data_IF_708739517849
#
_entry.id   IF_708739517849
#
_cell.length_a   1.000
_cell.length_b   1.000
_cell.length_c   1.000
_cell.angle_alpha   90.00
_cell.angle_beta   90.00
_cell.angle_gamma   90.00
#
_symmetry.space_group_name_H-M   'P 1'
#
loop_
_entity.id
_entity.type
_entity.pdbx_description
1 polymer ?
#
# COMPACT_ATOMS: atom_id res chain seq x y z
N UNK A 1 -53.62 25.72 9.10
CA UNK A 1 -52.43 25.53 8.49
C UNK A 1 -51.56 26.71 9.33
N UNK A 2 -51.00 25.86 10.69
CA UNK A 2 -50.51 26.63 11.17
C UNK A 2 -49.55 25.08 12.09
N UNK A 3 -48.30 25.39 12.53
CA UNK A 3 -47.11 24.63 13.30
C UNK A 3 -46.11 22.72 12.63
N UNK A 4 -46.27 23.49 11.35
CA UNK A 4 -44.94 22.34 10.61
C UNK A 4 -44.00 23.30 9.90
N UNK A 5 -43.91 24.42 10.02
CA UNK A 5 -43.03 26.02 9.31
C UNK A 5 -42.41 26.30 10.58
N UNK A 6 -42.49 26.11 11.73
CA UNK A 6 -41.68 26.39 12.90
C UNK A 6 -40.88 25.43 13.21
N UNK A 7 -40.50 24.42 12.98
CA UNK A 7 -39.55 23.66 13.62
C UNK A 7 -38.51 23.24 12.53
N UNK A 8 -38.50 23.55 11.37
CA UNK A 8 -37.12 23.35 10.03
C UNK A 8 -37.37 24.78 9.45
N UNK A 9 -36.02 25.60 10.13
CA UNK A 9 -34.93 26.35 9.22
C UNK A 9 -34.77 25.82 8.17
N UNK A 10 -35.16 26.38 7.39
CA UNK A 10 -34.52 25.82 5.68
C UNK A 10 -33.07 26.02 6.28
N UNK A 11 -32.14 24.77 5.93
CA UNK A 11 -30.70 25.30 5.86
C UNK A 11 -30.10 25.38 4.12
N UNK A 12 -30.32 26.80 3.65
CA UNK A 12 -29.54 26.70 2.64
C UNK A 12 -28.51 25.69 1.93
N UNK A 13 -28.72 24.72 1.93
CA UNK A 13 -27.41 24.04 0.87
C UNK A 13 -26.87 24.70 -0.35
N UNK A 14 -25.92 25.53 0.01
CA UNK A 14 -24.87 25.95 -1.22
C UNK A 14 -24.21 24.74 -1.62
N UNK A 15 -24.68 24.33 -2.55
CA UNK A 15 -23.89 23.19 -3.13
C UNK A 15 -22.87 23.48 -3.93
N UNK A 16 -22.07 23.39 -3.67
CA UNK A 16 -20.38 23.78 -4.10
C UNK A 16 -19.97 22.62 -5.16
N UNK A 17 -19.76 23.16 -6.26
CA UNK A 17 -19.29 22.08 -7.31
C UNK A 17 -21.03 20.71 -7.36
N UNK A 18 -21.70 20.93 -8.49
CA UNK A 18 -21.76 20.24 -9.05
C UNK A 18 -23.94 19.61 -9.38
N UNK A 19 -24.20 20.40 -10.06
CA UNK A 19 -25.74 20.23 -10.59
C UNK A 19 -26.46 20.83 -12.00
N UNK A 20 -25.33 21.61 -12.34
CA UNK A 20 -25.48 21.74 -13.94
C UNK A 20 -25.08 21.68 -14.97
N UNK A 21 -23.89 20.83 -14.69
CA UNK A 21 -22.71 21.35 -16.02
C UNK A 21 -22.74 20.12 -16.64
N UNK A 22 -23.34 18.52 -16.71
CA UNK A 22 -23.64 17.96 -17.77
C UNK A 22 -25.15 18.07 -18.56
N UNK A 23 -25.94 18.96 -17.65
CA UNK A 23 -27.10 19.22 -18.73
C UNK A 23 -26.98 20.34 -19.90
N UNK A 24 -26.20 21.88 -18.89
CA UNK A 24 -25.55 22.29 -19.70
C UNK A 24 -24.79 22.28 -21.02
N UNK A 25 -23.86 20.63 -20.69
CA UNK A 25 -22.52 20.84 -21.48
C UNK A 25 -23.13 19.87 -22.61
N UNK A 26 -24.50 18.66 -21.90
CA UNK A 26 -25.38 18.05 -22.90
C UNK A 26 -26.15 19.16 -23.39
N UNK A 27 -26.87 20.20 -23.91
CA UNK A 27 -27.54 20.86 -24.27
C UNK A 27 -26.59 21.43 -25.21
N UNK A 28 -25.51 22.11 -25.28
CA UNK A 28 -24.57 22.40 -26.04
C UNK A 28 -24.32 21.48 -26.87
N UNK A 29 -23.83 20.40 -26.70
CA UNK A 29 -23.16 19.12 -27.67
C UNK A 29 -24.55 18.80 -28.56
N UNK A 30 -25.66 18.63 -27.95
CA UNK A 30 -27.19 19.43 -29.05
C UNK A 30 -27.03 20.22 -29.80
N UNK A 31 -27.27 21.43 -29.85
CA UNK A 31 -27.47 22.79 -30.33
C UNK A 31 -25.76 22.53 -30.96
N UNK A 32 -24.50 21.96 -31.31
CA UNK A 32 -23.47 21.67 -32.06
C UNK A 32 -23.97 20.59 -33.07
N UNK A 33 -24.84 19.59 -32.87
CA UNK A 33 -25.26 18.64 -34.07
C UNK A 33 -25.72 19.43 -34.76
N UNK A 34 -27.12 20.08 -33.96
CA UNK A 34 -28.52 20.66 -35.16
C UNK A 34 -27.35 21.69 -36.03
N UNK A 35 -26.39 22.45 -35.40
CA UNK A 35 -25.66 22.77 -36.42
C UNK A 35 -24.79 22.20 -37.31
N UNK A 36 -24.08 21.12 -37.13
CA UNK A 36 -23.73 20.04 -38.30
C UNK A 36 -24.93 20.02 -39.10
N UNK A 37 -26.23 19.41 -38.58
CA UNK A 37 -27.16 18.94 -39.54
C UNK A 37 -27.75 19.71 -40.59
N UNK A 38 -27.84 21.28 -39.94
CA UNK A 38 -28.21 22.11 -40.76
C UNK A 38 -27.07 22.51 -42.21
N UNK A 39 -25.78 22.67 -42.08
CA UNK A 39 -24.98 22.46 -42.98
C UNK A 39 -24.85 21.35 -43.75
N UNK A 40 -25.12 20.36 -43.58
CA UNK A 40 -25.15 19.09 -44.08
C UNK A 40 -26.46 18.97 -45.29
N UNK A 41 -27.72 20.18 -44.38
CA UNK A 41 -28.79 20.13 -45.48
C UNK A 41 -28.37 20.84 -46.61
N UNK A 42 -27.94 21.83 -46.52
CA UNK A 42 -27.20 22.92 -47.42
C UNK A 42 -26.46 22.30 -47.97
N UNK A 43 -25.78 21.63 -48.18
CA UNK A 43 -24.39 21.15 -49.01
C UNK A 43 -24.96 19.90 -49.73
N UNK A 44 -26.60 19.65 -49.44
CA UNK A 44 -27.20 18.91 -50.72
C UNK A 44 -28.04 17.80 -50.13
N UNK A 45 -28.58 17.54 -48.95
CA UNK A 45 -29.44 16.51 -48.26
C UNK A 45 -30.53 17.26 -48.14
N UNK A 46 -31.02 18.23 -48.28
CA UNK A 46 -32.07 18.91 -48.77
C UNK A 46 -33.08 19.44 -47.71
N UNK A 47 -33.77 20.41 -47.10
CA UNK A 47 -34.07 20.98 -46.48
C UNK A 47 -35.60 20.49 -45.45
N UNK A 48 -35.86 19.28 -46.49
CA UNK A 48 -37.08 18.27 -45.66
C UNK A 48 -36.31 17.34 -44.58
N UNK A 49 -35.17 16.60 -45.27
CA UNK A 49 -34.17 15.98 -44.55
C UNK A 49 -33.65 16.51 -43.04
N UNK A 50 -32.92 18.02 -43.34
CA UNK A 50 -32.75 18.58 -42.20
C UNK A 50 -34.19 18.49 -41.20
N UNK A 51 -35.09 19.31 -41.05
CA UNK A 51 -36.49 19.53 -40.79
C UNK A 51 -36.61 18.06 -39.94
N UNK A 52 -36.54 16.89 -40.53
CA UNK A 52 -36.54 15.48 -39.87
C UNK A 52 -35.56 15.01 -38.86
N UNK A 53 -34.13 15.21 -39.48
CA UNK A 53 -32.73 14.72 -38.82
C UNK A 53 -32.68 15.78 -37.28
N UNK A 54 -33.55 17.00 -37.51
CA UNK A 54 -32.68 18.43 -36.37
C UNK A 54 -33.91 17.56 -35.34
N UNK A 55 -35.52 17.08 -35.78
CA UNK A 55 -36.21 17.03 -34.35
C UNK A 55 -35.56 16.15 -33.52
N UNK A 56 -34.98 14.89 -33.38
CA UNK A 56 -34.18 13.86 -32.37
C UNK A 56 -33.40 15.02 -31.42
N UNK A 57 -32.62 15.38 -31.93
CA UNK A 57 -31.26 16.18 -31.00
C UNK A 57 -32.41 17.37 -30.54
N UNK A 58 -33.21 18.32 -30.89
CA UNK A 58 -33.96 19.01 -29.97
C UNK A 58 -34.88 18.60 -29.26
N UNK A 59 -35.72 17.17 -29.64
CA UNK A 59 -36.22 16.62 -28.43
C UNK A 59 -35.60 16.13 -27.61
N UNK A 60 -33.75 15.72 -27.50
CA UNK A 60 -33.20 15.14 -26.64
C UNK A 60 -32.86 16.20 -25.60
N UNK A 61 -32.67 17.90 -26.40
CA UNK A 61 -32.13 18.64 -25.50
C UNK A 61 -33.18 19.02 -25.00
N UNK A 62 -34.72 19.29 -25.19
CA UNK A 62 -36.12 19.59 -24.50
C UNK A 62 -35.90 17.93 -23.19
N UNK A 63 -35.79 17.07 -23.13
CA UNK A 63 -35.56 16.18 -22.13
C UNK A 63 -34.61 16.42 -21.12
N UNK A 64 -33.36 16.76 -21.68
CA UNK A 64 -32.35 17.14 -20.72
C UNK A 64 -32.58 18.38 -20.06
N UNK A 65 -33.12 19.37 -20.59
CA UNK A 65 -33.80 20.56 -19.89
C UNK A 65 -34.56 20.76 -18.88
N UNK A 66 -35.49 19.68 -19.29
CA UNK A 66 -37.34 19.71 -18.68
C UNK A 66 -36.97 18.28 -17.59
N UNK A 67 -37.04 17.17 -18.84
CA UNK A 67 -37.66 16.18 -17.93
C UNK A 67 -36.54 15.56 -17.33
N UNK A 68 -35.48 15.58 -17.69
CA UNK A 68 -34.24 14.80 -16.87
C UNK A 68 -34.23 15.05 -15.64
N UNK A 69 -34.71 16.35 -15.12
CA UNK A 69 -34.72 17.11 -13.94
C UNK A 69 -35.70 16.13 -12.84
N UNK A 70 -36.65 15.93 -13.74
CA UNK A 70 -37.73 15.55 -12.96
C UNK A 70 -38.02 13.84 -12.88
N UNK A 71 -37.01 12.98 -13.84
CA UNK A 71 -36.98 12.01 -13.84
C UNK A 71 -36.47 11.19 -12.77
N UNK A 72 -37.00 10.62 -11.88
CA UNK A 72 -36.52 9.85 -11.03
C UNK A 72 -37.07 8.05 -11.11
N UNK A 73 -36.14 7.59 -11.01
CA UNK A 73 -36.38 6.17 -11.42
C UNK A 73 -36.04 5.00 -10.26
N UNK A 74 -36.44 3.64 -10.14
CA UNK A 74 -36.07 2.67 -8.81
C UNK A 74 -36.19 1.41 -9.43
N UNK A 75 -35.01 0.79 -9.88
CA UNK A 75 -33.78 1.72 -9.86
C UNK A 75 -33.20 2.03 -11.29
N UNK A 76 -32.09 3.05 -11.11
CA UNK A 76 -31.65 3.62 -12.32
C UNK A 76 -30.33 3.41 -12.01
N UNK A 77 -29.77 3.27 -13.61
CA UNK A 77 -28.42 3.28 -14.15
C UNK A 77 -28.06 4.97 -14.02
N UNK A 78 -28.64 6.04 -13.57
CA UNK A 78 -28.31 7.34 -13.21
C UNK A 78 -27.95 7.77 -12.04
N UNK A 79 -26.89 7.81 -11.37
CA UNK A 79 -26.98 8.17 -9.87
C UNK A 79 -28.19 8.79 -9.76
N UNK A 80 -27.92 10.58 -9.92
CA UNK A 80 -28.72 11.61 -9.84
C UNK A 80 -30.36 11.17 -9.90
N UNK A 81 -30.65 10.03 -10.29
CA UNK A 81 -32.10 9.75 -11.15
C UNK A 81 -32.60 8.28 -10.37
N UNK A 82 -31.53 8.22 -9.58
CA UNK A 82 -32.21 7.20 -8.57
C UNK A 82 -32.71 7.11 -7.50
N UNK A 83 -33.55 6.59 -7.15
CA UNK A 83 -34.25 7.06 -6.22
C UNK A 83 -33.96 6.16 -4.93
N UNK A 84 -33.53 5.04 -4.79
CA UNK A 84 -32.42 4.61 -3.95
C UNK A 84 -31.33 5.11 -3.50
N UNK A 85 -31.20 5.67 -4.77
CA UNK A 85 -29.50 6.38 -3.97
C UNK A 85 -29.67 8.01 -3.53
N UNK A 86 -30.65 8.77 -3.71
CA UNK A 86 -30.84 10.27 -3.67
C UNK A 86 -31.48 10.11 -2.24
N UNK A 87 -32.21 9.42 -1.64
CA UNK A 87 -32.82 8.88 -0.57
C UNK A 87 -32.05 7.83 0.56
N UNK A 88 -31.54 7.24 0.02
CA UNK A 88 -30.58 6.08 1.21
C UNK A 88 -30.01 7.19 1.84
N UNK A 89 -30.24 6.42 3.13
CA UNK A 89 -28.79 6.78 4.50
C UNK A 89 -28.01 6.17 4.25
N UNK A 90 -27.00 6.69 4.53
CA UNK A 90 -25.27 5.91 4.38
C UNK A 90 -24.84 6.19 5.55
N UNK A 91 -25.52 6.44 7.01
CA UNK A 91 -25.03 6.39 8.09
C UNK A 91 -26.22 5.85 8.82
N UNK A 92 -27.74 5.05 8.57
CA UNK A 92 -28.14 4.25 9.42
C UNK A 92 -28.42 3.01 8.36
N UNK A 93 -28.51 1.94 9.21
CA UNK A 93 -28.65 0.95 8.88
C UNK A 93 -29.88 0.02 8.71
N UNK A 94 -30.64 1.11 8.94
CA UNK A 94 -31.96 0.50 8.54
C UNK A 94 -32.95 1.64 7.91
N UNK A 95 -32.40 2.18 7.78
CA UNK A 95 -33.18 3.16 6.08
C UNK A 95 -31.88 3.41 5.55
N UNK A 96 -30.83 2.15 5.43
CA UNK A 96 -29.91 2.21 4.03
C UNK A 96 -30.83 1.20 3.03
N UNK A 97 -30.32 1.30 1.83
CA UNK A 97 -31.40 0.61 0.60
C UNK A 97 -29.70 0.39 -0.69
N UNK A 98 -29.90 -0.86 -0.63
CA UNK A 98 -28.68 -1.09 -1.82
C UNK A 98 -29.16 -0.72 -3.34
N UNK A 99 -28.26 0.13 -3.53
CA UNK A 99 -27.81 0.30 -4.69
C UNK A 99 -26.63 0.32 -5.66
N UNK A 100 -27.13 -0.25 -6.88
CA UNK A 100 -25.70 -1.19 -7.53
C UNK A 100 -25.04 -0.04 -8.21
N UNK A 101 -25.74 1.21 -8.24
CA UNK A 101 -24.54 1.99 -8.65
C UNK A 101 -23.79 2.95 -7.94
N UNK A 102 -24.35 3.01 -6.09
CA UNK A 102 -23.62 3.03 -5.28
C UNK A 102 -22.07 2.61 -5.27
N UNK A 103 -22.16 1.03 -5.92
CA UNK A 103 -21.13 0.23 -5.78
C UNK A 103 -20.32 0.43 -6.67
N UNK A 104 -21.31 0.94 -8.07
CA UNK A 104 -20.17 1.19 -9.13
C UNK A 104 -19.25 2.16 -9.03
N UNK A 105 -20.04 3.41 -8.73
CA UNK A 105 -19.63 5.10 -8.48
C UNK A 105 -17.95 4.77 -7.09
N UNK A 106 -18.33 3.75 -6.47
CA UNK A 106 -17.75 3.79 -5.10
C UNK A 106 -16.16 2.82 -5.96
N UNK A 107 -16.38 2.22 -6.59
CA UNK A 107 -15.53 1.09 -7.32
C UNK A 107 -15.21 2.08 -8.24
N UNK A 108 -15.43 2.46 -8.88
CA UNK A 108 -14.64 3.73 -10.09
C UNK A 108 -13.88 5.13 -9.32
N UNK A 109 -14.45 5.66 -8.46
CA UNK A 109 -13.73 6.69 -6.98
C UNK A 109 -12.44 5.88 -6.32
N UNK A 110 -12.86 4.50 -6.13
CA UNK A 110 -11.75 4.07 -5.71
C UNK A 110 -10.75 3.70 -6.79
N UNK A 111 -11.18 3.25 -7.66
CA UNK A 111 -9.79 2.63 -8.92
C UNK A 111 -9.17 4.22 -9.41
N UNK A 112 -9.76 5.71 -9.32
CA UNK A 112 -8.89 6.63 -9.82
C UNK A 112 -8.24 7.21 -8.80
N UNK A 113 -8.85 7.15 -7.23
CA UNK A 113 -8.17 7.13 -6.20
C UNK A 113 -6.85 6.11 -6.61
N UNK A 114 -7.04 5.49 -6.54
CA UNK A 114 -5.48 3.77 -6.61
C UNK A 114 -4.57 4.54 -7.91
N UNK A 115 -5.39 4.95 -9.07
CA UNK A 115 -4.49 5.43 -9.82
C UNK A 115 -4.01 6.93 -9.62
N UNK A 116 -4.08 7.71 -9.25
CA UNK A 116 -3.42 8.76 -8.42
C UNK A 116 -2.95 8.54 -7.40
N UNK A 117 -2.86 7.58 -6.59
CA UNK A 117 -2.08 7.26 -5.88
C UNK A 117 -0.85 6.79 -6.34
N UNK A 118 -0.69 5.73 -7.27
CA UNK A 118 0.16 5.20 -7.89
C UNK A 118 1.06 6.51 -8.95
N UNK A 119 0.86 7.46 -8.90
CA UNK A 119 1.74 8.58 -9.60
C UNK A 119 2.66 9.06 -8.34
N UNK A 120 2.34 9.07 -7.39
CA UNK A 120 3.69 9.23 -6.35
C UNK A 120 4.58 8.13 -6.54
N UNK A 121 4.77 7.24 -7.34
CA UNK A 121 5.13 5.88 -7.45
C UNK A 121 6.32 6.43 -8.29
N UNK A 122 5.35 6.88 -9.44
CA UNK A 122 6.15 7.39 -10.97
C UNK A 122 7.14 8.99 -10.98
N UNK A 123 6.62 10.02 -10.15
CA UNK A 123 6.97 10.78 -9.32
C UNK A 123 8.40 10.21 -8.87
N UNK A 124 8.13 9.54 -7.84
CA UNK A 124 9.47 8.67 -7.25
C UNK A 124 11.03 8.25 -8.08
N UNK A 125 10.32 7.51 -9.09
CA UNK A 125 11.00 6.85 -10.02
C UNK A 125 11.78 8.00 -11.01
N UNK A 126 11.18 8.95 -11.21
CA UNK A 126 11.49 10.16 -12.07
C UNK A 126 12.72 10.83 -11.35
N UNK A 127 12.24 10.75 -9.72
CA UNK A 127 13.60 11.31 -8.77
C UNK A 127 14.84 10.63 -8.81
N UNK A 128 14.75 9.21 -8.88
CA UNK A 128 16.00 8.86 -8.65
C UNK A 128 17.15 9.01 -10.05
N UNK A 129 18.51 9.39 -9.10
CA UNK A 129 19.81 9.74 -9.28
C UNK A 129 20.47 8.84 -8.69
N UNK A 130 22.01 9.36 -8.89
CA UNK A 130 23.38 8.52 -8.27
C UNK A 130 23.15 8.38 -7.16
N UNK A 131 22.27 9.25 -6.19
CA UNK A 131 22.44 9.51 -4.31
C UNK A 131 20.93 8.72 -3.81
N UNK A 132 20.00 8.90 -4.93
CA UNK A 132 18.89 8.67 -4.07
C UNK A 132 18.17 7.20 -4.42
N UNK A 133 16.98 6.51 -3.78
CA UNK A 133 16.44 5.45 -3.48
C UNK A 133 15.26 5.17 -3.51
N UNK A 134 13.79 4.86 -4.08
CA UNK A 134 13.23 4.43 -3.65
C UNK A 134 12.77 2.76 -3.60
N UNK A 135 12.62 3.02 -1.79
CA UNK A 135 11.86 1.66 -1.44
C UNK A 135 10.60 1.27 -0.80
N UNK A 136 10.36 0.00 -1.81
CA UNK A 136 9.04 -0.60 -1.76
C UNK A 136 8.74 -1.13 -0.35
N UNK A 137 8.02 -1.17 0.79
CA UNK A 137 8.03 -1.72 1.99
C UNK A 137 6.89 -2.89 2.06
N UNK A 138 6.49 -4.30 1.88
CA UNK A 138 5.46 -4.97 2.80
C UNK A 138 5.79 -6.09 3.30
N UNK A 139 5.05 -6.60 4.11
CA UNK A 139 4.77 -7.60 4.62
C UNK A 139 4.56 -8.95 3.88
N UNK A 140 4.70 -9.78 3.52
CA UNK A 140 4.58 -11.16 2.68
C UNK A 140 3.51 -11.78 3.76
N UNK A 141 2.81 -12.33 3.13
CA UNK A 141 1.85 -13.49 3.61
C UNK A 141 3.04 -14.43 4.60
N UNK A 142 2.45 -14.40 5.95
CA UNK A 142 3.55 -15.56 6.72
C UNK A 142 3.73 -16.42 6.00
N UNK A 143 5.00 -16.87 6.08
CA UNK A 143 5.47 -18.56 5.09
C UNK A 143 4.94 -19.48 6.33
N UNK A 144 4.10 -20.16 6.22
CA UNK A 144 3.68 -21.84 6.81
C UNK A 144 4.65 -22.23 6.57
N UNK A 145 5.21 -23.25 8.22
CA UNK A 145 6.00 -24.59 7.80
C UNK A 145 5.96 -25.22 7.22
N UNK A 146 7.13 -25.69 6.28
CA UNK A 146 6.90 -26.90 5.42
C UNK A 146 7.73 -28.09 5.37
N UNK A 147 7.46 -29.24 5.79
CA UNK A 147 8.42 -30.43 5.73
C UNK A 147 8.13 -31.32 4.52
N UNK A 148 9.19 -31.93 3.93
CA UNK A 148 9.09 -32.47 2.73
C UNK A 148 7.96 -33.50 2.57
N UNK A 149 7.91 -34.10 3.86
CA UNK A 149 6.65 -35.19 3.86
C UNK A 149 6.00 -34.82 5.54
N UNK A 150 4.81 -34.13 5.15
CA UNK A 150 4.04 -34.00 6.27
C UNK A 150 3.28 -34.81 6.51
N UNK A 151 2.51 -35.43 7.76
CA UNK A 151 1.68 -36.26 8.61
C UNK A 151 0.09 -35.44 8.20
N UNK A 152 -1.02 -35.48 8.11
CA UNK A 152 -2.00 -34.89 8.29
C UNK A 152 -2.42 -33.93 9.79
N UNK A 153 -2.01 -34.74 10.22
CA UNK A 153 -1.86 -34.32 11.74
C UNK A 153 -0.72 -33.10 11.71
N UNK A 154 -0.05 -33.01 11.26
CA UNK A 154 0.93 -31.94 11.30
C UNK A 154 0.36 -30.70 10.44
N UNK A 155 -0.52 -30.98 9.66
CA UNK A 155 -0.79 -29.61 9.26
C UNK A 155 -1.64 -28.55 9.68
N UNK A 156 -2.45 -28.80 10.75
CA UNK A 156 -3.41 -28.29 11.56
C UNK A 156 -2.41 -27.06 12.50
N UNK A 157 -2.58 -26.07 12.48
CA UNK A 157 -2.61 -25.19 13.32
C UNK A 157 -1.30 -24.38 13.79
N UNK A 158 -0.54 -24.67 12.09
CA UNK A 158 0.94 -23.50 11.87
C UNK A 158 1.35 -22.92 12.82
N UNK A 159 1.79 -22.16 13.70
CA UNK A 159 2.23 -20.81 13.91
C UNK A 159 3.26 -20.24 12.41
N UNK A 160 2.81 -19.33 11.78
CA UNK A 160 3.66 -18.82 10.48
C UNK A 160 4.59 -17.99 10.89
N UNK A 161 5.83 -18.42 9.60
CA UNK A 161 7.16 -17.52 10.03
C UNK A 161 6.62 -15.97 9.34
N UNK A 162 6.87 -14.94 9.74
CA UNK A 162 6.93 -13.75 9.22
C UNK A 162 8.10 -13.55 8.59
N UNK A 163 7.62 -12.63 7.30
CA UNK A 163 8.97 -11.90 6.85
C UNK A 163 8.23 -10.77 6.03
N UNK A 164 9.29 -9.82 5.84
CA UNK A 164 9.23 -8.35 5.53
C UNK A 164 10.04 -7.95 4.04
N UNK A 165 9.72 -7.68 3.22
CA UNK A 165 9.91 -7.58 1.75
C UNK A 165 10.37 -6.00 1.39
N UNK A 166 11.24 -5.49 1.71
CA UNK A 166 12.38 -4.21 0.92
C UNK A 166 12.43 -4.45 -0.27
N UNK A 167 11.98 -3.84 -1.22
CA UNK A 167 12.53 -3.75 -2.35
C UNK A 167 12.79 -1.77 -3.09
N UNK A 168 14.26 -2.17 -3.20
CA UNK A 168 14.87 -1.25 -3.20
C UNK A 168 15.47 -0.90 -5.22
N UNK A 169 14.78 0.49 -5.30
CA UNK A 169 15.28 1.38 -6.55
C UNK A 169 16.28 1.84 -6.53
N UNK A 170 17.46 2.19 -7.41
CA UNK A 170 18.13 2.88 -7.30
C UNK A 170 18.29 3.80 -9.44
N UNK A 171 18.61 4.45 -9.33
CA UNK A 171 19.75 4.92 -11.14
C UNK A 171 20.99 5.16 -10.73
N UNK A 172 21.67 4.14 -11.64
CA UNK A 172 23.15 4.32 -11.47
C UNK A 172 23.33 4.98 -13.20
N UNK A 173 24.00 5.91 -13.49
CA UNK A 173 24.47 6.38 -14.80
C UNK A 173 23.32 6.02 -16.07
N UNK A 174 21.92 6.39 -15.49
CA UNK A 174 20.55 6.79 -16.22
C UNK A 174 20.18 5.02 -16.13
N UNK A 175 20.76 4.05 -15.67
CA UNK A 175 20.18 2.85 -15.45
C UNK A 175 19.39 2.22 -13.98
N UNK A 176 18.11 2.11 -14.35
CA UNK A 176 17.28 1.73 -13.15
C UNK A 176 18.15 0.12 -12.96
N UNK A 177 18.62 0.40 -11.26
CA UNK A 177 19.14 -1.19 -10.91
C UNK A 177 17.69 -1.34 -9.57
N UNK A 178 17.80 -2.31 -9.06
CA UNK A 178 17.29 -2.80 -7.77
C UNK A 178 18.08 -4.08 -7.37
N UNK A 179 17.21 -4.20 -5.57
CA UNK A 179 17.73 -5.38 -4.64
C UNK A 179 17.11 -5.29 -4.08
N UNK A 180 16.82 -6.86 -3.30
CA UNK A 180 15.47 -6.78 -2.76
C UNK A 180 16.28 -7.36 -1.26
N UNK A 181 15.65 -6.65 0.16
CA UNK A 181 16.38 -7.25 1.73
C UNK A 181 14.75 -7.96 1.60
N UNK A 182 15.36 -9.04 2.43
CA UNK A 182 14.44 -9.59 2.78
C UNK A 182 14.68 -9.97 4.51
N UNK A 183 13.76 -10.09 5.74
CA UNK A 183 13.64 -9.62 7.11
C UNK A 183 13.14 -10.95 7.80
N UNK A 184 13.57 -11.90 7.77
CA UNK A 184 12.91 -13.05 8.35
C UNK A 184 12.46 -12.89 9.78
N UNK A 185 11.69 -13.25 10.27
CA UNK A 185 11.51 -13.49 11.90
C UNK A 185 10.50 -14.58 12.24
N UNK A 186 11.15 -14.75 12.95
CA UNK A 186 10.21 -16.39 13.54
C UNK A 186 8.78 -16.23 14.24
N UNK A 187 8.51 -15.18 14.73
CA UNK A 187 7.36 -14.56 15.64
C UNK A 187 7.68 -13.02 15.85
N UNK A 188 7.02 -12.73 14.52
CA UNK A 188 6.86 -11.02 15.12
C UNK A 188 5.40 -10.78 15.21
N UNK A 189 4.85 -9.68 16.10
CA UNK A 189 3.48 -8.84 15.42
C UNK A 189 3.25 -8.45 14.25
N UNK A 190 4.23 -8.05 13.76
CA UNK A 190 4.24 -7.42 12.69
C UNK A 190 3.88 -5.56 12.74
N UNK A 191 4.34 -5.29 14.17
CA UNK A 191 3.87 -4.06 14.42
C UNK A 191 4.62 -2.84 13.46
N UNK A 192 4.51 -1.77 14.00
CA UNK A 192 5.13 -0.36 13.56
C UNK A 192 6.71 -0.42 14.25
N UNK A 193 6.97 -0.98 15.33
CA UNK A 193 8.48 -1.61 16.17
C UNK A 193 9.23 -1.92 14.91
N UNK A 194 8.60 -3.21 14.85
CA UNK A 194 9.84 -3.83 13.64
C UNK A 194 9.44 -2.87 12.08
N UNK A 195 8.67 -2.52 11.66
CA UNK A 195 8.53 -1.73 10.55
C UNK A 195 10.09 -0.64 11.04
N UNK A 196 9.76 0.17 11.69
CA UNK A 196 11.00 0.74 11.92
C UNK A 196 12.40 0.44 11.97
N UNK A 197 12.60 -0.42 12.73
CA UNK A 197 14.16 -1.21 12.90
C UNK A 197 14.07 -1.57 11.55
N UNK A 198 13.70 -2.08 10.67
CA UNK A 198 13.80 -2.76 9.16
C UNK A 198 13.73 -1.65 8.72
N UNK A 199 13.27 -0.32 8.34
CA UNK A 199 13.63 0.76 7.61
C UNK A 199 15.04 1.23 7.88
N UNK A 200 15.24 1.40 9.46
CA UNK A 200 16.82 1.59 9.70
C UNK A 200 17.58 0.73 9.08
N UNK A 201 17.38 -0.75 9.32
CA UNK A 201 18.56 -1.45 9.28
C UNK A 201 18.75 -1.36 7.58
N UNK A 202 17.81 -1.74 6.90
CA UNK A 202 17.61 -1.10 5.53
C UNK A 202 18.76 -0.34 4.83
N UNK A 203 17.95 1.17 5.77
CA UNK A 203 18.96 2.14 5.15
C UNK A 203 20.64 2.46 5.84
N UNK A 204 21.23 1.92 6.78
CA UNK A 204 22.20 1.55 7.29
C UNK A 204 23.22 0.62 6.34
N UNK A 205 22.49 -0.55 5.77
CA UNK A 205 23.12 -1.41 5.01
C UNK A 205 23.52 -0.61 3.64
N UNK A 206 22.50 -0.06 3.07
CA UNK A 206 22.39 0.93 1.70
C UNK A 206 23.71 2.15 2.37
N UNK A 207 24.03 2.63 3.28
CA UNK A 207 24.31 3.69 3.43
C UNK A 207 25.90 2.93 3.63
N UNK A 208 26.54 2.05 4.26
CA UNK A 208 26.98 1.01 4.50
C UNK A 208 28.25 1.06 2.97
N UNK A 209 27.43 0.29 1.98
CA UNK A 209 27.46 -0.42 0.70
C UNK A 209 27.60 0.70 -0.20
N UNK A 210 27.07 1.30 -0.30
CA UNK A 210 26.79 3.02 -1.11
C UNK A 210 26.71 4.22 -0.26
N UNK A 211 28.08 4.83 -0.25
CA UNK A 211 28.28 6.01 1.11
C UNK A 211 27.86 7.40 0.28
N UNK A 212 27.38 7.06 -1.30
CA UNK A 212 27.19 7.99 -2.00
C UNK A 212 25.73 8.49 -1.97
N UNK A 213 25.08 7.54 -1.94
CA UNK A 213 23.28 7.65 -1.65
C UNK A 213 22.98 8.43 -0.03
N UNK A 214 22.33 9.10 -0.35
CA UNK A 214 21.81 10.00 0.77
C UNK A 214 20.57 10.72 1.30
N UNK A 215 19.88 10.20 0.21
CA UNK A 215 18.36 10.30 0.19
C UNK A 215 17.32 9.48 -0.06
N UNK A 216 16.47 8.95 0.80
CA UNK A 216 15.34 7.82 0.48
C UNK A 216 13.74 8.51 0.41
N UNK A 217 13.11 7.77 -0.34
CA UNK A 217 11.76 8.06 -0.72
C UNK A 217 11.40 6.96 -0.66
N UNK A 218 10.06 6.07 0.43
CA UNK A 218 9.56 5.64 0.87
C UNK A 218 8.32 5.33 0.13
N UNK A 219 7.83 4.10 -0.16
CA UNK A 219 6.31 3.35 -0.35
C UNK A 219 6.08 2.26 0.24
N UNK A 220 5.08 2.38 0.95
CA UNK A 220 4.82 1.46 2.13
C UNK A 220 3.26 0.79 1.80
N UNK A 221 2.69 -0.49 2.17
CA UNK A 221 1.07 -0.67 2.41
C UNK A 221 0.94 0.69 3.25
N UNK A 222 -1.17 0.76 3.17
CA UNK A 222 -1.67 1.06 4.24
C UNK A 222 -2.21 0.45 5.64
N UNK A 223 -1.26 -0.49 5.60
CA UNK A 223 -1.91 -1.00 6.83
C UNK A 223 -1.25 -0.55 8.06
N UNK A 224 -1.96 -0.64 8.82
CA UNK A 224 -1.77 0.23 10.60
C UNK A 224 -0.08 0.25 11.12
N UNK A 225 0.15 -0.77 10.67
CA UNK A 225 1.55 -0.58 10.86
C UNK A 225 2.91 -0.05 10.26
N UNK A 226 2.60 0.24 9.05
CA UNK A 226 3.43 1.12 8.40
C UNK A 226 2.43 3.04 8.09
N UNK A 227 1.19 2.81 8.19
CA UNK A 227 0.41 3.87 8.45
C UNK A 227 0.37 4.52 9.79
N UNK A 228 1.14 4.47 10.51
CA UNK A 228 0.87 5.10 12.05
C UNK A 228 1.89 6.12 12.35
N UNK A 229 1.41 6.68 13.06
CA UNK A 229 2.11 8.07 13.93
C UNK A 229 3.85 7.59 14.23
N UNK A 230 4.01 6.36 14.70
CA UNK A 230 5.24 5.93 15.19
C UNK A 230 6.28 5.60 14.07
N UNK A 231 5.68 5.35 12.75
CA UNK A 231 6.41 5.12 11.89
C UNK A 231 6.93 6.25 10.98
N UNK A 232 6.14 7.25 11.06
CA UNK A 232 5.91 8.53 10.21
C UNK A 232 6.98 9.44 11.03
N UNK A 233 6.52 9.77 12.63
CA UNK A 233 7.34 10.52 13.47
C UNK A 233 9.07 9.74 13.48
N UNK A 234 9.07 8.45 13.31
CA UNK A 234 10.53 7.78 13.26
C UNK A 234 11.42 8.14 12.61
N UNK A 235 10.33 8.77 11.22
CA UNK A 235 11.44 9.03 10.08
C UNK A 235 12.64 10.09 9.84
N UNK A 236 12.53 11.00 10.98
CA UNK A 236 13.66 12.14 11.55
C UNK A 236 14.27 11.56 11.86
N UNK A 237 13.98 10.54 13.22
CA UNK A 237 15.48 10.02 13.74
C UNK A 237 16.55 8.49 13.13
N UNK A 238 15.77 8.21 11.82
CA UNK A 238 15.93 6.88 11.24
C UNK A 238 17.15 7.71 10.36
N UNK A 239 16.62 9.14 9.58
CA UNK A 239 17.23 9.86 8.80
C UNK A 239 18.62 10.08 9.87
N UNK A 240 18.57 11.42 11.09
CA UNK A 240 19.72 11.28 11.40
C UNK A 240 20.68 10.14 11.76
N UNK A 241 20.15 8.68 12.09
CA UNK A 241 21.10 7.78 12.72
C UNK A 241 21.65 7.36 11.40
N UNK A 242 21.08 7.34 10.57
CA UNK A 242 21.79 6.53 9.13
C UNK A 242 22.18 7.12 8.26
N UNK A 243 22.33 8.60 8.17
CA UNK A 243 22.94 9.77 7.13
C UNK A 243 21.93 9.34 5.91
N UNK A 244 21.20 8.79 5.85
CA UNK A 244 20.20 9.00 4.59
C UNK A 244 18.78 9.77 4.61
N UNK A 245 18.50 10.81 4.14
CA UNK A 245 17.85 11.69 4.43
C UNK A 245 16.49 10.73 3.77
N UNK A 246 15.34 11.25 5.02
CA UNK A 246 13.72 10.59 3.93
C UNK A 246 13.08 10.89 3.31
N UNK A 247 12.99 11.76 2.09
CA UNK A 247 12.14 12.94 2.02
C UNK A 247 11.09 12.68 1.44
N UNK A 248 10.50 12.00 1.54
CA UNK A 248 9.00 11.34 1.71
C UNK A 248 8.37 9.66 1.83
N UNK A 249 7.54 9.87 2.47
CA UNK A 249 6.82 8.64 2.80
C UNK A 249 5.28 8.28 1.96
N UNK A 250 5.32 7.52 1.11
CA UNK A 250 3.74 7.52 0.30
C UNK A 250 3.38 6.27 1.05
N UNK A 251 1.85 6.30 1.19
CA UNK A 251 1.04 4.84 1.00
C UNK A 251 0.43 4.44 -0.38
N UNK A 252 0.51 3.55 -1.02
CA UNK A 252 -0.65 2.43 -1.71
C UNK A 252 -2.29 2.56 -1.15
N UNK A 253 -2.94 2.67 -2.14
CA UNK A 253 -4.14 2.49 -1.72
C UNK A 253 -4.66 1.13 -1.36
N UNK A 254 -5.52 0.96 -0.22
CA UNK A 254 -5.95 -0.25 0.02
C UNK A 254 -5.93 -1.70 -1.21
N UNK A 255 -5.35 -2.38 -1.51
CA UNK A 255 -5.19 -3.31 -3.01
C UNK A 255 -5.07 -2.45 -4.16
N UNK A 256 -4.18 -1.18 -3.79
CA UNK A 256 -3.19 -0.66 -5.03
C UNK A 256 -2.49 -0.87 -5.05
N UNK A 257 -1.85 -1.80 -5.81
CA UNK A 257 -0.26 -2.13 -6.21
C UNK A 257 1.21 -2.01 -5.52
N UNK A 258 1.18 -3.45 -4.92
CA UNK A 258 2.14 -3.82 -4.14
C UNK A 258 2.66 -4.80 -4.95
N UNK A 259 2.27 -4.65 -6.05
CA UNK A 259 2.74 -5.76 -7.12
C UNK A 259 4.31 -5.79 -7.47
N UNK A 260 5.37 -5.44 -7.03
CA UNK A 260 6.31 -6.00 -6.88
C UNK A 260 7.25 -6.73 -5.75
N UNK A 261 6.78 -6.11 -4.26
CA UNK A 261 7.42 -6.93 -2.92
C UNK A 261 6.38 -8.58 -3.27
N UNK A 262 5.30 -8.06 -3.69
CA UNK A 262 4.29 -9.69 -3.77
C UNK A 262 5.37 -10.44 -5.25
N UNK A 263 5.39 -9.64 -5.57
CA UNK A 263 5.96 -11.01 -7.40
C UNK A 263 7.42 -10.99 -6.50
N UNK A 264 8.15 -10.36 -6.02
CA UNK A 264 9.43 -11.07 -5.56
C UNK A 264 8.99 -11.92 -3.92
N UNK A 265 8.04 -12.03 -3.44
CA UNK A 265 7.56 -13.03 -2.46
C UNK A 265 7.37 -14.42 -2.90
N UNK A 266 6.68 -14.20 -4.46
CA UNK A 266 5.80 -15.25 -5.01
C UNK A 266 7.42 -16.39 -5.95
N UNK A 267 8.20 -15.82 -6.22
CA UNK A 267 9.77 -15.94 -6.55
C UNK A 267 10.20 -16.44 -5.29
N UNK A 268 10.29 -16.09 -4.23
CA UNK A 268 11.02 -16.52 -3.27
C UNK A 268 10.14 -17.66 -2.17
N UNK A 269 9.00 -18.12 -2.42
CA UNK A 269 8.18 -19.03 -2.19
C UNK A 269 8.73 -20.22 -3.17
N UNK A 270 8.35 -19.41 -4.22
CA UNK A 270 8.69 -20.75 -5.55
C UNK A 270 10.19 -21.10 -5.83
N UNK A 271 11.46 -20.68 -5.31
CA UNK A 271 12.68 -20.97 -4.74
C UNK A 271 12.64 -22.10 -3.38
N UNK A 272 12.26 -21.53 -2.46
CA UNK A 272 11.69 -22.57 -1.02
C UNK A 272 11.03 -23.81 -1.33
N UNK A 273 10.09 -23.63 -2.25
CA UNK A 273 9.34 -24.77 -2.48
C UNK A 273 10.29 -25.80 -3.62
N UNK A 274 11.13 -25.39 -4.25
CA UNK A 274 12.02 -26.20 -5.04
C UNK A 274 13.01 -27.15 -3.96
N UNK A 275 13.64 -26.26 -3.28
CA UNK A 275 14.45 -27.00 -1.75
C UNK A 275 13.69 -27.34 -0.96
N UNK A 276 12.32 -27.76 -1.04
CA UNK A 276 11.59 -28.38 0.01
C UNK A 276 11.42 -29.88 -0.84
N UNK A 277 11.26 -29.68 -2.03
CA UNK A 277 10.90 -30.95 -3.09
C UNK A 277 12.20 -32.05 -2.98
N UNK A 278 13.47 -31.40 -3.17
CA UNK A 278 14.57 -32.30 -3.19
C UNK A 278 14.44 -32.98 -1.57
N UNK A 279 13.50 -33.02 -0.50
CA UNK A 279 13.85 -33.43 0.58
C UNK A 279 14.24 -33.03 1.91
N UNK A 280 14.01 -31.21 1.85
CA UNK A 280 14.82 -30.93 2.70
C UNK A 280 13.28 -30.16 3.75
N UNK A 281 13.35 -30.07 4.67
CA UNK A 281 12.13 -29.11 5.64
C UNK A 281 12.43 -27.94 5.99
N UNK A 282 11.18 -27.07 5.92
CA UNK A 282 11.10 -25.28 5.95
C UNK A 282 10.58 -25.04 7.15
N UNK A 283 11.01 -25.21 8.41
CA UNK A 283 10.28 -25.12 9.57
C UNK A 283 10.44 -24.01 10.53
N UNK A 284 11.65 -23.22 10.69
CA UNK A 284 12.15 -22.01 11.48
C UNK A 284 12.52 -21.45 10.70
N UNK A 285 13.29 -19.78 10.79
CA UNK A 285 13.70 -18.23 10.35
C UNK A 285 14.81 -19.03 9.63
N UNK A 286 15.44 -19.57 10.31
CA UNK A 286 17.05 -20.17 9.93
C UNK A 286 17.17 -20.82 8.88
N UNK A 287 16.15 -22.06 9.01
CA UNK A 287 15.69 -23.14 7.60
C UNK A 287 15.08 -22.01 6.70
N UNK A 288 14.43 -21.70 6.47
CA UNK A 288 13.61 -20.13 5.51
C UNK A 288 15.13 -19.65 4.86
N UNK A 289 16.27 -18.98 5.59
CA UNK A 289 17.22 -18.45 4.98
C UNK A 289 17.86 -19.71 4.40
N UNK A 290 18.05 -20.83 4.77
CA UNK A 290 18.92 -21.16 4.18
C UNK A 290 18.53 -21.89 3.28
N UNK A 291 17.59 -22.16 3.01
CA UNK A 291 15.83 -22.59 1.52
C UNK A 291 16.57 -21.38 0.80
N UNK A 292 16.77 -20.25 1.17
CA UNK A 292 16.66 -18.76 -0.04
C UNK A 292 17.83 -18.82 -0.19
N UNK A 293 19.10 -19.18 0.37
CA UNK A 293 20.44 -18.96 -0.08
C UNK A 293 20.86 -20.47 -0.53
N UNK A 294 19.94 -21.42 -0.75
CA UNK A 294 20.28 -22.40 -1.62
C UNK A 294 20.36 -22.53 -3.31
N UNK A 295 21.17 -23.28 -3.63
CA UNK A 295 21.54 -23.02 -5.16
C UNK A 295 21.96 -21.41 -5.44
N UNK A 296 23.25 -21.02 -4.58
CA UNK A 296 23.53 -20.15 -4.69
C UNK A 296 22.63 -18.70 -4.49
N UNK A 297 21.18 -18.77 -3.95
CA UNK A 297 20.96 -17.48 -3.27
C UNK A 297 20.00 -17.35 -4.92
N UNK A 298 19.01 -16.23 -4.50
CA UNK A 298 18.14 -15.77 -5.79
C UNK A 298 18.88 -14.36 -5.98
N UNK A 299 19.25 -14.07 -7.03
CA UNK A 299 20.24 -12.41 -7.65
C UNK A 299 18.80 -11.91 -7.57
N UNK A 300 19.85 -10.56 -6.37
CA UNK A 300 19.24 -9.28 -6.20
C UNK A 300 18.52 -9.19 -5.02
N UNK A 301 18.68 -10.78 -4.75
CA UNK A 301 18.22 -10.76 -3.33
C UNK A 301 18.63 -11.01 -2.06
N UNK A 302 18.50 -10.26 -1.02
CA UNK A 302 19.31 -10.19 0.12
C UNK A 302 18.51 -10.66 1.31
N UNK A 303 19.26 -11.71 2.71
CA UNK A 303 18.30 -12.40 3.70
C UNK A 303 18.77 -11.50 4.95
N UNK A 304 18.48 -11.77 5.50
CA UNK A 304 18.46 -11.68 7.48
C UNK A 304 17.30 -12.36 8.14
N UNK A 305 17.95 -13.35 9.09
CA UNK A 305 17.00 -13.65 10.26
C UNK A 305 17.10 -12.43 11.19
N UNK A 306 15.83 -11.94 11.99
CA UNK A 306 16.16 -11.03 13.00
C UNK A 306 15.38 -11.57 13.79
N UNK A 307 16.11 -11.75 14.91
CA UNK A 307 15.92 -12.09 15.98
C UNK A 307 15.19 -10.75 17.14
N UNK A 308 13.97 -10.92 17.16
CA UNK A 308 13.08 -9.79 18.34
C UNK A 308 12.46 -10.75 19.59
N UNK A 309 13.74 -11.57 20.21
CA UNK A 309 13.25 -11.85 21.14
C UNK A 309 13.84 -11.69 22.59
N UNK A 310 13.96 -10.45 22.61
CA UNK A 310 14.03 -10.09 24.19
C UNK A 310 12.99 -9.58 24.70
N UNK A 311 12.45 -10.75 25.43
CA UNK A 311 11.73 -10.67 26.49
C UNK A 311 12.18 -11.19 27.80
N UNK A 312 11.81 -10.45 28.75
CA UNK A 312 12.27 -10.50 30.09
C UNK A 312 11.15 -12.14 30.38
N UNK A 313 11.91 -13.03 30.42
CA UNK A 313 11.10 -14.19 31.02
C UNK A 313 10.23 -14.08 32.62
N UNK A 314 8.90 -14.28 32.33
CA UNK A 314 8.06 -13.49 33.39
C UNK A 314 8.05 -12.28 33.84
N UNK A 315 7.98 -11.84 32.81
CA UNK A 315 8.18 -9.68 32.75
C UNK A 315 6.27 -9.31 33.94
N UNK A 316 5.31 -10.12 33.77
CA UNK A 316 4.36 -9.96 33.84
C UNK A 316 4.45 -10.80 36.10
N UNK A 317 5.66 -11.23 37.04
CA UNK A 317 5.57 -11.01 37.75
C UNK A 317 6.65 -10.16 38.32
N UNK A 318 6.90 -9.65 37.76
CA UNK A 318 8.00 -8.19 38.41
C UNK A 318 7.44 -6.68 38.30
N UNK A 319 7.46 -6.01 39.05
CA UNK A 319 7.27 -4.63 39.89
C UNK A 319 8.28 -3.61 39.85
N UNK A 320 9.39 -3.92 39.99
CA UNK A 320 10.55 -2.83 39.88
C UNK A 320 11.24 -3.48 39.21
N UNK A 321 12.10 -2.44 38.31
CA UNK A 321 12.99 -2.44 37.91
C UNK A 321 14.64 -1.51 38.35
N UNK A 322 15.81 -1.77 37.72
CA UNK A 322 16.90 -0.66 38.34
C UNK A 322 17.83 -1.47 37.35
N UNK A 323 18.70 -0.11 36.50
CA UNK A 323 19.09 0.04 35.44
C UNK A 323 20.46 0.14 36.20
N UNK A 324 21.78 -0.48 36.30
CA UNK A 324 22.75 -0.58 36.30
C UNK A 324 23.79 -0.63 35.46
N UNK A 325 24.55 0.50 34.85
CA UNK A 325 25.41 -0.31 33.43
C UNK A 325 25.38 -1.40 32.68
N UNK A 326 26.11 -2.18 32.72
CA UNK A 326 25.61 -3.86 31.90
C UNK A 326 24.56 -4.60 32.46
N UNK A 327 23.77 -4.52 33.32
CA UNK A 327 22.74 -5.15 34.19
C UNK A 327 21.06 -4.29 34.42
N UNK A 328 20.63 -4.94 34.10
CA UNK A 328 18.85 -4.88 34.17
C UNK A 328 18.33 -5.56 35.56
N UNK A 329 18.24 -5.33 37.02
CA UNK A 329 18.11 -5.90 38.51
C UNK A 329 16.22 -5.56 38.13
N UNK A 330 15.49 -6.88 38.87
CA UNK A 330 14.31 -6.77 38.79
C UNK A 330 13.52 -7.27 40.03
N UNK A 331 12.81 -6.73 40.32
CA UNK A 331 12.06 -7.08 42.08
C UNK A 331 10.43 -7.50 41.32
N UNK A 332 9.81 -8.22 42.22
CA UNK A 332 8.61 -8.36 42.49
C UNK A 332 8.17 -7.55 43.58
N UNK A 333 8.55 -6.97 44.44
CA UNK A 333 8.15 -6.02 45.15
C UNK A 333 9.52 -5.29 45.68
N UNK A 334 9.12 -4.17 45.81
CA UNK A 334 9.81 -3.36 45.83
C UNK A 334 10.90 -3.41 47.37
N UNK A 335 12.08 -3.54 47.24
CA UNK A 335 12.96 -2.95 48.39
C UNK A 335 13.24 -4.87 48.74
N UNK A 336 12.88 -5.76 48.57
CA UNK A 336 12.39 -6.89 48.72
C UNK A 336 13.21 -8.21 48.39
N UNK A 337 14.70 -8.27 49.44
CA UNK A 337 15.44 -9.34 48.62
C UNK A 337 16.45 -9.06 47.81
N UNK A 338 17.54 -9.47 46.86
CA UNK A 338 18.48 -9.26 45.96
C UNK A 338 18.55 -8.74 44.39
N UNK A 339 17.00 -9.07 44.03
CA UNK A 339 16.74 -8.77 42.56
C UNK A 339 17.01 -9.76 41.72
N UNK A 340 16.54 -9.92 40.98
CA UNK A 340 16.55 -11.33 39.60
C UNK A 340 17.89 -10.40 38.47
N UNK A 341 18.96 -10.51 38.47
CA UNK A 341 20.15 -9.93 37.58
C UNK A 341 19.68 -10.21 36.25
N UNK A 342 19.61 -9.27 35.13
CA UNK A 342 19.25 -9.20 33.77
C UNK A 342 20.28 -8.99 33.09
N UNK A 343 21.22 -9.46 32.25
CA UNK A 343 22.17 -8.88 31.77
C UNK A 343 21.05 -8.02 30.28
N UNK A 344 22.38 -7.15 30.09
CA UNK A 344 21.81 -5.38 29.15
C UNK A 344 22.82 -5.53 28.10
N UNK A 345 22.55 -6.14 26.95
CA UNK A 345 23.52 -6.50 25.92
C UNK A 345 23.63 -5.18 25.77
N UNK A 346 24.94 -4.55 25.85
CA UNK A 346 25.32 -3.46 25.34
C UNK A 346 25.97 -3.76 24.04
N UNK A 347 25.54 -3.45 22.95
CA UNK A 347 25.92 -3.25 21.62
C UNK A 347 26.61 -1.99 21.60
N UNK A 348 27.35 -1.63 21.74
CA UNK A 348 28.62 -0.46 22.02
C UNK A 348 27.64 0.43 20.89
N UNK A 349 28.23 1.85 21.49
CA UNK A 349 28.71 3.57 21.08
C UNK A 349 27.12 3.89 21.00
N UNK A 350 27.16 5.24 21.22
CA UNK A 350 26.48 6.38 21.67
C UNK A 350 25.02 6.84 20.90
N UNK A 351 24.05 6.91 21.44
CA UNK A 351 22.35 7.48 20.70
C UNK A 351 21.73 6.03 20.82
N UNK A 352 21.34 5.87 21.63
CA UNK A 352 20.39 4.71 22.12
C UNK A 352 19.05 4.21 21.01
N UNK A 353 19.56 3.31 20.00
CA UNK A 353 18.48 2.74 19.43
C UNK A 353 19.19 1.25 19.33
N UNK A 354 18.57 0.24 19.95
CA UNK A 354 19.40 -1.30 19.85
C UNK A 354 19.18 -1.23 18.30
N UNK A 355 20.53 -2.29 17.72
CA UNK A 355 20.32 -2.42 16.45
C UNK A 355 20.01 -3.34 15.91
N UNK A 356 18.90 -3.84 15.15
CA UNK A 356 18.82 -5.08 14.25
C UNK A 356 20.31 -5.87 13.91
N UNK A 357 20.49 -6.91 15.34
CA UNK A 357 22.09 -7.57 14.90
C UNK A 357 21.60 -8.93 13.92
N UNK A 358 21.22 -8.51 12.62
CA UNK A 358 20.89 -9.86 12.06
C UNK A 358 22.04 -8.86 10.70
N UNK A 359 23.26 -10.24 10.35
CA UNK A 359 24.07 -9.96 9.02
C UNK A 359 23.04 -10.33 7.81
N UNK A 360 23.15 -9.54 6.99
CA UNK A 360 22.27 -9.43 5.83
C UNK A 360 23.62 -10.37 4.90
N UNK A 361 22.41 -10.97 4.10
CA UNK A 361 23.44 -11.99 3.31
C UNK A 361 24.13 -11.06 2.50
N UNK A 362 25.04 -11.73 1.58
CA UNK A 362 25.84 -11.15 0.68
C UNK A 362 25.09 -10.72 -0.58
N UNK A 363 25.22 -9.56 -1.87
CA UNK A 363 24.88 -9.26 -2.77
C UNK A 363 24.32 -7.83 -3.32
N UNK A 364 24.18 -7.65 -4.25
CA UNK A 364 24.29 -6.00 -5.06
C UNK A 364 23.49 -6.03 -5.89
N UNK A 365 23.34 -4.60 -6.21
CA UNK A 365 22.04 -3.98 -6.96
C UNK A 365 22.16 -5.03 -8.37
N UNK A 366 21.03 -5.03 -8.88
CA UNK A 366 20.82 -5.81 -10.63
C UNK A 366 20.55 -4.96 -11.43
N UNK A 367 20.79 -4.40 -12.80
CA UNK A 367 19.92 -3.56 -13.44
C UNK A 367 19.04 -4.06 -13.68
N UNK A 368 17.93 -2.96 -14.03
CA UNK A 368 16.43 -3.81 -14.76
C UNK A 368 16.40 -3.74 -16.15
N UNK A 369 17.07 -5.09 -16.54
CA UNK A 369 17.09 -5.15 -18.26
C UNK A 369 15.86 -5.04 -19.03
N UNK A 370 16.31 -3.99 -20.26
CA UNK A 370 14.93 -3.51 -20.92
C UNK A 370 14.11 -4.98 -21.69
N UNK A 371 12.95 -5.55 -21.09
CA UNK A 371 12.32 -6.59 -22.21
C UNK A 371 12.94 -6.59 -23.44
N UNK A 372 13.04 -7.36 -23.76
CA UNK A 372 13.53 -7.53 -25.13
C UNK A 372 11.95 -7.50 -25.71
N UNK A 373 12.16 -6.59 -26.69
CA UNK A 373 10.66 -6.05 -27.48
C UNK A 373 10.72 -6.87 -28.10
N UNK A 374 9.33 -8.06 -27.81
CA UNK A 374 8.57 -8.82 -28.80
C UNK A 374 7.79 -7.86 -30.04
N UNK A 375 8.73 -7.92 -31.40
CA UNK A 375 8.58 -7.41 -32.91
C UNK A 375 6.78 -8.06 -32.69
N UNK A 376 5.84 -7.42 -32.59
CA UNK A 376 4.36 -7.78 -32.78
C UNK A 376 5.03 -8.51 -34.62
N UNK A 377 4.99 -9.82 -34.85
CA UNK A 377 5.22 -10.15 -36.06
C UNK A 377 3.18 -9.96 -36.56
N UNK A 378 3.37 -8.49 -37.53
CA UNK A 378 2.24 -8.27 -38.28
C UNK A 378 1.29 -9.37 -38.70
#
# INVERSE_FOLDING_TARGET
MRRILSECSASERKSLQGLDYFAAEGARALDDLVALVRQIGELGSGKEWETTVVQAPMTSKQYLKVDYKVHVTSPSNVADHCVFFALSDSSDADYQQKCTQLAIMSWKCHILGSANQDQARIDALEKLDDNTVLIINDWAMKFLPQKYRESQTDWFGKRGISWHVSVVYRRVSGVLHWQCFLHIVQSCNQGSAAVVKIMQDVLNTIKLEHSEINKAFFRQDNAGCYHSSSTVLSCPVISSSTGIEIKRIDFSDPQGGKGTADRLAATCKNHVRTFINEGNDVTNAEQLKSALLSHGGIEGVREAVVDDNRKIIGINKLNNFEFKDEILVAWRAYGMGKGKEIPLEITSEEHGISWLSSEISSGDFKPLSPKPTQSRKK
#
